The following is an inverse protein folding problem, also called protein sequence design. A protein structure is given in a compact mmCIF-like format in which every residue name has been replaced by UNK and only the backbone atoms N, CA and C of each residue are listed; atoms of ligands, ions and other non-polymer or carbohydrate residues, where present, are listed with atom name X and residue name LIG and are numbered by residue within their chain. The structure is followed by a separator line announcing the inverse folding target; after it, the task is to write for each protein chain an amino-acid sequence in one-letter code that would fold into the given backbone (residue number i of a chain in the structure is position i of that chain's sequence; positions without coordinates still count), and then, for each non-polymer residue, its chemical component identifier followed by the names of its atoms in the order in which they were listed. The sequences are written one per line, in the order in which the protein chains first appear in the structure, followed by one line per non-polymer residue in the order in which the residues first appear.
data_IF_296420891730
#
_entry.id   IF_296420891730
#
_cell.length_a   1.000
_cell.length_b   1.000
_cell.length_c   1.000
_cell.angle_alpha   90.00
_cell.angle_beta   90.00
_cell.angle_gamma   90.00
#
_symmetry.space_group_name_H-M   'P 1'
#
loop_
_entity.id
_entity.type
_entity.pdbx_description
1 polymer ?
#
# COMPACT_ATOMS: atom_id res chain seq x y z
N UNK A 1 6.39 4.43 -0.27
CA UNK A 1 6.24 2.82 -0.60
C UNK A 1 5.05 3.30 -2.07
N UNK A 2 5.72 2.54 -2.70
CA UNK A 2 5.24 2.20 -4.36
C UNK A 2 5.93 1.12 -5.03
N UNK A 3 6.07 1.20 -6.40
CA UNK A 3 6.55 0.44 -7.37
C UNK A 3 7.64 1.29 -7.74
N UNK A 4 8.65 0.12 -8.62
CA UNK A 4 9.88 1.28 -9.31
C UNK A 4 9.87 0.67 -10.68
N UNK A 5 9.06 1.24 -11.84
CA UNK A 5 9.98 0.95 -13.14
C UNK A 5 10.82 0.64 -13.99
N UNK A 6 11.67 0.29 -13.03
CA UNK A 6 13.15 -0.04 -13.16
C UNK A 6 14.35 0.99 -14.05
N UNK A 7 15.37 0.55 -14.64
CA UNK A 7 16.09 1.45 -15.32
C UNK A 7 15.03 1.56 -16.84
N UNK A 8 15.11 2.76 -17.69
CA UNK A 8 14.51 2.77 -18.93
C UNK A 8 14.84 1.82 -19.56
N UNK A 9 15.90 1.23 -19.93
CA UNK A 9 16.27 0.30 -20.69
C UNK A 9 16.03 -1.74 -20.05
N UNK A 10 16.05 -1.32 -18.85
CA UNK A 10 15.03 -2.89 -18.87
C UNK A 10 13.88 -2.45 -18.30
N UNK A 11 12.53 -3.14 -18.71
CA UNK A 11 10.71 -3.05 -18.25
C UNK A 11 10.83 -4.05 -16.87
N UNK A 12 11.40 -3.75 -15.75
CA UNK A 12 11.34 -4.31 -14.46
C UNK A 12 10.25 -3.81 -13.69
N UNK A 13 9.03 -3.91 -13.06
CA UNK A 13 8.28 -3.61 -12.46
C UNK A 13 8.32 -4.31 -11.16
N UNK A 14 9.69 -3.25 -10.46
CA UNK A 14 10.13 -3.73 -9.02
C UNK A 14 9.56 -2.79 -8.16
N UNK A 15 9.83 -3.14 -6.87
CA UNK A 15 8.89 -2.57 -5.44
C UNK A 15 9.66 -1.25 -5.43
N UNK A 16 9.43 -0.20 -5.16
CA UNK A 16 10.16 0.79 -4.86
C UNK A 16 11.16 0.75 -3.57
N UNK A 17 12.39 0.90 -4.18
CA UNK A 17 13.68 1.27 -2.98
C UNK A 17 14.45 2.45 -2.97
N UNK A 18 14.37 3.58 -2.14
CA UNK A 18 15.72 4.19 -2.17
C UNK A 18 16.76 3.35 -2.10
N UNK A 19 17.73 4.06 -2.73
CA UNK A 19 18.99 3.19 -2.97
C UNK A 19 19.95 4.65 -1.96
N UNK A 20 19.81 5.46 -2.00
CA UNK A 20 20.29 6.58 -1.15
C UNK A 20 19.79 6.59 0.40
N UNK A 21 19.12 6.02 1.06
CA UNK A 21 18.46 5.50 2.23
C UNK A 21 18.46 3.75 2.61
N UNK A 22 19.95 3.45 3.39
CA UNK A 22 19.74 2.44 4.06
C UNK A 22 18.80 2.15 5.32
N UNK A 23 17.32 1.74 5.04
CA UNK A 23 16.39 1.00 5.84
C UNK A 23 16.69 0.24 6.77
N UNK A 24 16.69 0.86 8.02
CA UNK A 24 16.69 -0.51 8.96
C UNK A 24 15.75 -0.94 9.13
N UNK A 25 15.14 -2.17 9.93
CA UNK A 25 13.72 -2.76 10.31
C UNK A 25 12.31 -1.92 11.09
N UNK A 26 12.86 -0.78 12.01
CA UNK A 26 12.17 0.58 11.97
C UNK A 26 11.47 0.66 11.07
N UNK A 27 12.45 1.03 10.63
CA UNK A 27 11.59 1.35 8.77
C UNK A 27 10.65 0.63 8.02
N UNK A 28 10.74 -0.51 8.29
CA UNK A 28 9.93 -2.17 7.94
C UNK A 28 7.96 -1.81 8.66
N UNK A 29 8.38 -1.22 9.80
CA UNK A 29 7.08 -1.18 10.87
C UNK A 29 6.55 0.62 10.50
N UNK A 30 7.38 1.48 10.00
CA UNK A 30 6.83 2.72 9.11
C UNK A 30 6.00 2.35 8.08
N UNK A 31 6.77 1.70 7.56
CA UNK A 31 5.97 1.05 6.22
C UNK A 31 4.71 0.36 6.20
N UNK A 32 4.89 -0.42 7.39
CA UNK A 32 3.15 -1.30 7.47
C UNK A 32 2.10 0.04 8.08
N UNK A 33 2.58 0.46 8.90
CA UNK A 33 1.75 1.68 9.15
C UNK A 33 0.91 2.67 7.84
N UNK A 34 2.13 2.94 7.40
CA UNK A 34 1.65 3.89 6.36
C UNK A 34 0.66 3.20 5.17
N UNK A 35 1.13 1.66 4.78
CA UNK A 35 0.61 0.92 4.11
C UNK A 35 -1.22 1.03 4.74
N UNK A 36 -1.29 0.87 6.26
CA UNK A 36 -2.35 0.73 6.86
C UNK A 36 -2.86 1.83 6.86
N UNK A 37 -2.28 3.13 6.86
CA UNK A 37 -3.41 4.47 7.11
C UNK A 37 -3.78 4.62 5.41
N UNK A 38 -3.19 4.51 4.10
CA UNK A 38 -3.30 4.43 3.03
C UNK A 38 -4.59 3.25 2.74
N UNK A 39 -4.33 2.22 3.30
CA UNK A 39 -5.55 0.99 3.14
C UNK A 39 -7.17 1.45 3.78
N UNK A 40 -6.75 2.09 4.78
CA UNK A 40 -8.21 2.39 5.37
C UNK A 40 -8.19 3.88 4.89
N UNK A 41 -8.05 4.78 4.48
CA UNK A 41 -8.19 5.63 3.73
C UNK A 41 -9.13 5.25 2.34
N UNK A 42 -8.39 4.42 1.88
CA UNK A 42 -9.18 3.54 0.51
C UNK A 42 -10.69 2.75 1.27
N UNK A 43 -10.43 1.90 2.10
CA UNK A 43 -11.49 1.48 2.91
C UNK A 43 -12.76 2.71 2.64
N UNK A 44 -12.31 3.61 3.18
CA UNK A 44 -13.39 4.80 3.54
C UNK A 44 -13.84 5.29 2.01
N UNK A 45 -12.89 5.69 1.22
CA UNK A 45 -13.32 5.84 0.16
C UNK A 45 -14.27 4.88 -1.05
N UNK A 46 -13.79 3.79 -0.23
CA UNK A 46 -14.88 2.54 -1.55
C UNK A 46 -15.89 2.71 -0.38
N UNK A 47 -16.32 2.83 0.31
CA UNK A 47 -17.69 2.80 1.98
C UNK A 47 -18.70 4.21 1.76
N UNK A 48 -17.84 5.32 0.96
CA UNK A 48 -18.80 6.50 1.69
C UNK A 48 -18.87 7.51 0.04
N UNK A 49 -18.12 6.77 -1.14
CA UNK A 49 -17.80 7.15 -2.20
C UNK A 49 -19.00 6.84 -3.13
N UNK A 50 -19.83 7.03 -4.39
CA UNK A 50 -20.81 6.13 -4.99
C UNK A 50 -19.72 5.16 -5.44
N UNK A 51 -20.65 3.82 -5.43
CA UNK A 51 -20.10 2.52 -6.29
C UNK A 51 -19.67 2.95 -7.89
N UNK A 52 -20.79 3.20 -8.44
CA UNK A 52 -20.23 3.77 -9.98
C UNK A 52 -18.93 4.68 -10.27
N UNK A 53 -18.67 5.34 -9.17
CA UNK A 53 -17.75 6.14 -9.52
C UNK A 53 -16.12 5.07 -9.20
N UNK A 54 -16.24 4.39 -8.12
CA UNK A 54 -15.17 3.78 -7.32
C UNK A 54 -15.14 2.35 -8.55
N UNK A 55 -16.03 1.83 -9.07
CA UNK A 55 -16.26 0.49 -9.97
C UNK A 55 -15.11 1.24 -11.52
N UNK A 56 -15.61 2.36 -11.70
CA UNK A 56 -14.68 2.77 -13.00
C UNK A 56 -13.47 3.40 -12.94
N UNK A 57 -12.96 3.71 -11.47
CA UNK A 57 -11.69 3.74 -11.22
C UNK A 57 -11.04 2.70 -10.81
N UNK A 58 -11.82 1.49 -10.38
CA UNK A 58 -10.90 0.10 -9.98
C UNK A 58 -10.93 -0.41 -11.28
N UNK A 59 -11.39 -0.50 -12.07
CA UNK A 59 -11.47 -0.74 -13.76
C UNK A 59 -10.52 -0.31 -14.22
N UNK A 60 -10.21 1.43 -14.57
CA UNK A 60 -8.89 1.89 -14.80
C UNK A 60 -7.61 1.38 -14.14
N UNK A 61 -7.28 1.71 -12.82
CA UNK A 61 -6.25 0.90 -12.52
C UNK A 61 -6.32 -0.64 -12.85
N UNK A 62 -6.89 -1.64 -12.91
CA UNK A 62 -6.87 -3.09 -13.26
C UNK A 62 -6.15 -3.13 -15.12
N UNK A 63 -7.50 -2.37 -15.71
CA UNK A 63 -6.61 -1.83 -17.52
C UNK A 63 -5.77 -1.28 -17.27
N UNK A 64 -4.90 -0.54 -16.49
CA UNK A 64 -3.94 -0.05 -16.88
C UNK A 64 -2.51 -1.34 -16.21
N UNK A 65 -3.13 -2.28 -15.46
CA UNK A 65 -1.98 -3.67 -14.91
C UNK A 65 -1.60 -2.94 -13.77
N UNK A 66 -1.90 -1.86 -12.89
CA UNK A 66 -1.49 -1.53 -11.89
C UNK A 66 -1.68 -2.64 -10.88
N UNK A 67 -0.60 -3.20 -10.31
CA UNK A 67 -0.72 -3.84 -8.79
C UNK A 67 -0.80 -3.19 -7.79
N UNK A 68 -1.35 -3.67 -6.75
CA UNK A 68 -1.70 -3.03 -5.54
C UNK A 68 -0.44 -2.57 -5.00
N UNK A 69 -0.91 -1.91 -4.12
CA UNK A 69 0.29 -1.22 -3.11
C UNK A 69 1.08 -2.68 -2.47
N UNK A 70 2.51 -2.63 -2.29
CA UNK A 70 3.41 -3.86 -1.61
C UNK A 70 4.41 -3.47 -1.20
N UNK A 71 4.59 -3.76 -0.13
CA UNK A 71 6.49 -3.77 0.36
C UNK A 71 6.96 -4.47 0.40
N UNK A 72 8.76 -4.80 0.30
CA UNK A 72 9.78 -5.91 -0.08
C UNK A 72 9.31 -6.37 1.66
N UNK A 73 8.91 -5.60 2.62
CA UNK A 73 8.93 -6.47 4.01
C UNK A 73 7.44 -7.41 4.03
N UNK A 74 7.31 -8.23 3.73
CA UNK A 74 6.06 -8.96 3.74
C UNK A 74 6.37 -9.47 5.19
N UNK A 75 5.80 -8.70 6.09
CA UNK A 75 5.12 -9.53 7.54
C UNK A 75 4.82 -11.13 7.34
N UNK A 76 5.10 -11.55 8.46
CA UNK A 76 4.70 -13.15 8.18
C UNK A 76 2.87 -13.50 8.40
N UNK A 77 2.58 -12.28 8.93
CA UNK A 77 0.62 -12.48 8.56
C UNK A 77 0.19 -12.01 7.72
N UNK A 78 1.07 -11.67 6.18
CA UNK A 78 0.39 -11.77 4.86
C UNK A 78 0.21 -12.98 4.33
N UNK A 79 -0.37 -13.49 3.45
CA UNK A 79 -0.48 -14.53 2.76
C UNK A 79 0.18 -13.73 1.32
N UNK A 80 -0.16 -13.34 0.92
CA UNK A 80 0.42 -12.64 -0.71
C UNK A 80 1.09 -10.81 -0.88
N UNK A 81 1.85 -10.82 -1.63
CA UNK A 81 2.74 -9.22 -1.65
C UNK A 81 0.64 -8.85 -1.84
N UNK A 82 1.11 -7.59 -1.72
CA UNK A 82 -0.64 -7.32 -2.17
C UNK A 82 -1.41 -7.41 -1.17
N UNK A 83 -1.37 -8.12 -0.54
CA UNK A 83 -3.06 -8.11 0.29
C UNK A 83 -2.65 -8.18 2.32
N UNK A 84 -3.47 -7.66 2.89
CA UNK A 84 -4.07 -7.36 4.04
C UNK A 84 -3.39 -6.18 4.37
N UNK A 85 -3.64 -5.65 5.34
CA UNK A 85 -2.94 -4.93 6.34
C UNK A 85 -3.50 -4.39 7.80
N UNK A 86 -2.76 -4.05 8.63
CA UNK A 86 -2.51 -3.97 10.36
C UNK A 86 -2.80 -2.63 10.87
N UNK A 87 -3.50 -2.88 11.82
CA UNK A 87 -3.24 -0.72 12.88
C UNK A 87 -3.73 -0.98 13.99
N UNK A 88 -3.13 -0.33 14.78
CA UNK A 88 -3.62 -0.06 16.42
C UNK A 88 -4.38 1.07 16.59
N UNK A 89 -5.58 0.74 17.31
CA UNK A 89 -6.35 2.48 17.68
C UNK A 89 -6.33 2.14 19.00
N UNK A 90 -5.36 2.94 20.05
CA UNK A 90 -5.12 3.02 21.12
C UNK A 90 -4.44 1.50 21.73
N UNK A 91 -5.30 0.21 22.42
CA UNK A 91 -4.37 -1.25 22.53
C UNK A 91 -5.32 -1.60 21.84
N UNK A 92 -6.12 -1.93 20.90
CA UNK A 92 -6.63 -2.54 20.07
C UNK A 92 -6.04 -2.71 18.53
N UNK A 93 -5.71 -3.82 18.71
CA UNK A 93 -5.16 -4.03 17.13
C UNK A 93 -6.17 -4.86 16.07
N UNK A 94 -6.47 -4.35 14.75
CA UNK A 94 -7.47 -4.18 14.04
C UNK A 94 -6.40 -4.95 13.13
N UNK A 95 -6.58 -6.26 12.57
CA UNK A 95 -6.15 -6.81 10.98
C UNK A 95 -6.83 -7.43 9.95
N UNK A 96 -7.09 -6.84 8.87
CA UNK A 96 -7.42 -7.44 7.58
C UNK A 96 -6.60 -8.34 6.45
N UNK A 97 -6.41 -9.44 7.33
CA UNK A 97 -5.55 -10.13 6.36
C UNK A 97 -5.89 -10.64 4.78
N UNK A 98 -7.33 -10.67 4.57
CA UNK A 98 -7.58 -10.91 3.23
C UNK A 98 -8.01 -9.80 3.07
N UNK A 99 -7.94 -8.78 2.60
CA UNK A 99 -8.44 -7.50 2.04
C UNK A 99 -7.29 -6.97 1.10
N UNK A 100 -7.99 -6.54 0.01
CA UNK A 100 -7.18 -6.02 -1.17
C UNK A 100 -6.58 -4.55 -1.01
N UNK A 101 -5.09 -4.59 -0.65
CA UNK A 101 -4.67 -3.28 -0.70
C UNK A 101 -5.00 -2.03 -1.64
N UNK A 102 -4.84 -1.06 -1.13
CA UNK A 102 -5.11 0.63 -2.01
C UNK A 102 -4.02 0.27 -3.03
N UNK A 103 -4.53 1.10 -4.43
CA UNK A 103 -3.89 1.38 -5.26
C UNK A 103 -2.06 1.68 -5.18
N UNK A 104 -0.85 1.60 -6.36
CA UNK A 104 0.36 1.11 -6.30
C UNK A 104 0.49 2.23 -5.47
N UNK A 105 0.00 3.31 -5.38
CA UNK A 105 0.79 4.45 -4.87
C UNK A 105 -0.18 5.01 -4.24
N UNK A 106 0.96 6.10 -2.99
CA UNK A 106 -0.59 6.90 -2.48
C UNK A 106 0.81 7.96 -1.04
N UNK A 107 0.00 9.23 -1.04
CA UNK A 107 0.84 10.47 -0.55
C UNK A 107 0.81 10.10 0.47
N UNK A 108 1.60 10.94 1.59
CA UNK A 108 1.32 11.12 2.69
C UNK A 108 2.17 12.14 2.77
N UNK A 109 1.28 13.56 3.45
CA UNK A 109 2.05 14.77 4.17
C UNK A 109 3.26 14.28 5.34
N UNK A 110 4.45 15.77 5.15
CA UNK A 110 5.21 15.43 5.68
C UNK A 110 5.63 15.54 7.03
N UNK A 111 3.92 15.91 7.75
CA UNK A 111 4.09 15.93 8.96
C UNK A 111 3.07 15.01 9.61
N UNK A 112 2.99 13.62 9.01
CA UNK A 112 1.88 13.06 9.87
C UNK A 112 3.45 12.00 10.77
N UNK A 113 2.92 12.13 12.04
CA UNK A 113 3.44 10.97 12.76
C UNK A 113 2.57 10.17 13.06
N UNK A 114 3.04 9.03 12.78
CA UNK A 114 2.43 7.66 12.76
C UNK A 114 2.74 7.05 14.26
#
# INVERSE_FOLDING_TARGET
LGRNAGPHHARILGLAQSYTKKLDKTAATMHEDAIAAIALTWGFCKALLPTDVMDEIEGCLDAAGLLRMATRYISENYILLGQGYRFLIGEDEYSFPKVERPPAEGFLSQDYSA
#
